data_IF_439351029638
#
_entry.id   IF_439351029638
#
_cell.length_a   1.000
_cell.length_b   1.000
_cell.length_c   1.000
_cell.angle_alpha   90.00
_cell.angle_beta   90.00
_cell.angle_gamma   90.00
#
_symmetry.space_group_name_H-M   'P 1'
#
loop_
_entity.id
_entity.type
_entity.pdbx_description
1 polymer ?
#
# COMPACT_ATOMS: atom_id res chain seq x y z
N UNK A 1 8.74 4.29 14.35
CA UNK A 1 7.73 3.76 13.36
C UNK A 1 6.60 4.58 13.20
N UNK A 2 6.23 3.86 11.77
CA UNK A 2 5.17 4.83 10.87
C UNK A 2 3.79 4.43 11.88
N UNK A 3 2.77 5.32 12.16
CA UNK A 3 1.25 4.94 12.28
C UNK A 3 0.60 5.85 11.06
N UNK A 4 -0.05 5.17 10.62
CA UNK A 4 -0.89 5.29 9.53
C UNK A 4 -2.55 5.69 9.68
N UNK A 5 -3.64 7.07 9.68
CA UNK A 5 -4.71 6.65 10.19
C UNK A 5 -5.67 5.61 9.49
N UNK A 6 -6.36 4.98 10.09
CA UNK A 6 -7.27 4.47 8.79
C UNK A 6 -8.40 5.27 8.23
N UNK A 7 -8.55 6.21 9.11
CA UNK A 7 -10.10 7.21 8.45
C UNK A 7 -9.46 8.02 7.33
N UNK A 8 -8.45 8.87 6.96
CA UNK A 8 -8.00 10.13 6.33
C UNK A 8 -6.87 9.86 5.58
N UNK A 9 -5.91 8.76 5.93
CA UNK A 9 -4.46 8.28 5.72
C UNK A 9 -3.57 8.93 5.95
N UNK A 10 -3.32 9.80 6.80
CA UNK A 10 -2.58 10.70 7.03
C UNK A 10 -1.49 9.54 8.12
N UNK A 11 -0.20 10.32 7.74
CA UNK A 11 1.16 9.58 8.51
C UNK A 11 1.59 9.84 9.48
N UNK A 12 2.35 9.53 10.34
CA UNK A 12 2.57 10.22 11.87
C UNK A 12 3.72 9.09 12.22
N UNK A 13 5.07 9.61 12.36
CA UNK A 13 6.18 9.40 12.30
C UNK A 13 6.78 9.48 14.16
N UNK A 14 6.57 8.30 14.99
CA UNK A 14 6.74 8.45 16.43
C UNK A 14 7.77 7.38 16.64
N UNK A 15 8.25 7.63 17.76
CA UNK A 15 9.35 6.50 18.11
C UNK A 15 8.81 5.36 19.03
N UNK A 16 9.33 4.20 18.83
CA UNK A 16 9.05 2.65 19.14
C UNK A 16 8.26 3.10 20.71
N UNK A 17 8.79 3.73 21.59
CA UNK A 17 8.37 3.56 23.37
C UNK A 17 6.84 4.23 23.02
N UNK A 18 6.61 5.44 21.68
CA UNK A 18 5.05 6.08 21.94
C UNK A 18 3.92 5.07 22.01
N UNK A 19 4.40 3.58 21.35
CA UNK A 19 3.53 2.55 21.14
C UNK A 19 4.24 1.33 21.95
N UNK A 20 3.47 0.75 23.37
CA UNK A 20 4.31 -0.06 23.77
C UNK A 20 3.80 -1.79 22.92
N UNK A 21 3.91 -2.89 23.50
CA UNK A 21 3.72 -4.13 22.72
C UNK A 21 2.01 -4.18 23.43
N UNK A 22 1.76 -3.67 24.23
CA UNK A 22 0.28 -4.06 24.71
C UNK A 22 -0.37 -2.92 23.96
N UNK A 23 -0.40 -2.19 22.82
CA UNK A 23 -0.83 -1.29 22.55
C UNK A 23 -1.43 0.23 22.83
N UNK A 24 -1.88 1.13 22.27
CA UNK A 24 -2.14 2.52 22.48
C UNK A 24 -2.71 3.60 21.66
N UNK A 25 -3.98 3.58 22.70
CA UNK A 25 -5.07 5.01 21.80
C UNK A 25 -3.94 5.68 21.43
N UNK A 26 -4.14 6.54 19.72
CA UNK A 26 -4.24 7.27 19.52
C UNK A 26 -4.85 8.17 18.53
N UNK A 27 -4.86 9.73 18.93
CA UNK A 27 -5.73 10.12 17.62
C UNK A 27 -5.22 10.90 16.94
N UNK A 28 -5.92 11.01 15.74
CA UNK A 28 -5.84 11.39 14.36
C UNK A 28 -5.78 13.20 14.28
N UNK A 29 -4.72 13.74 14.47
CA UNK A 29 -5.01 15.52 14.60
C UNK A 29 -5.58 16.05 13.37
N UNK A 30 -5.58 14.98 12.15
CA UNK A 30 -5.81 15.27 11.08
C UNK A 30 -7.74 15.16 10.83
N UNK A 31 -8.15 14.14 11.44
CA UNK A 31 -9.71 13.72 11.36
C UNK A 31 -10.37 13.90 12.78
N UNK A 32 -9.76 13.62 13.83
CA UNK A 32 -9.56 13.19 15.34
C UNK A 32 -10.44 11.79 15.54
N UNK A 33 -10.60 11.21 14.81
CA UNK A 33 -10.51 9.46 15.16
C UNK A 33 -9.26 8.91 15.92
N UNK A 34 -9.80 8.50 16.80
CA UNK A 34 -9.27 7.74 17.69
C UNK A 34 -9.06 5.97 17.44
N UNK A 35 -8.00 5.16 17.81
CA UNK A 35 -7.69 4.46 17.02
C UNK A 35 -6.60 3.34 18.14
N UNK A 36 -6.79 2.19 18.18
CA UNK A 36 -5.73 1.37 18.84
C UNK A 36 -4.71 0.85 17.98
N UNK A 37 -3.47 1.88 18.24
CA UNK A 37 -2.49 1.38 17.36
C UNK A 37 -1.17 0.44 17.95
N UNK A 38 -1.29 -0.64 17.39
CA UNK A 38 -0.77 -1.55 18.03
C UNK A 38 0.42 -2.04 17.28
N UNK A 39 2.15 -2.41 17.71
CA UNK A 39 3.68 -2.17 16.47
C UNK A 39 3.40 -3.46 16.16
N UNK A 40 2.76 -3.37 14.68
CA UNK A 40 2.83 -4.30 13.89
C UNK A 40 4.54 -4.79 13.72
N UNK A 41 4.53 -6.07 13.80
CA UNK A 41 5.88 -6.43 13.80
C UNK A 41 6.24 -5.81 12.23
N UNK A 42 7.10 -5.30 11.48
CA UNK A 42 7.33 -5.11 10.25
C UNK A 42 7.38 -6.47 9.41
N UNK A 43 6.35 -6.34 8.36
CA UNK A 43 6.17 -7.80 7.78
C UNK A 43 7.75 -8.00 7.36
N UNK A 44 8.29 -9.23 7.66
CA UNK A 44 9.44 -9.44 7.20
C UNK A 44 9.53 -9.29 5.86
N UNK A 45 10.71 -9.00 5.42
CA UNK A 45 10.88 -9.12 3.75
C UNK A 45 10.89 -10.41 4.15
N UNK A 46 9.77 -11.34 3.44
CA UNK A 46 9.71 -12.20 2.97
C UNK A 46 10.23 -12.69 1.38
N UNK A 47 12.26 -12.74 1.89
CA UNK A 47 13.27 -12.85 0.57
C UNK A 47 12.53 -14.64 0.44
N UNK A 48 11.41 -14.83 -0.09
CA UNK A 48 11.01 -15.99 -0.68
C UNK A 48 10.02 -16.29 -1.38
N UNK A 49 9.46 -15.98 -2.68
CA UNK A 49 8.44 -15.74 -3.41
C UNK A 49 7.50 -14.70 -3.35
N UNK A 50 7.67 -14.39 -4.41
CA UNK A 50 6.32 -13.38 -5.05
C UNK A 50 5.90 -14.15 -5.99
N UNK A 51 4.37 -14.57 -4.43
CA UNK A 51 3.23 -14.93 -4.93
C UNK A 51 2.46 -13.25 -5.19
N UNK A 52 3.02 -13.22 -6.67
CA UNK A 52 1.98 -12.44 -7.18
C UNK A 52 0.61 -12.60 -6.79
N UNK A 53 -0.15 -11.70 -6.40
CA UNK A 53 -1.78 -12.09 -6.72
C UNK A 53 -1.88 -12.55 -8.26
N UNK A 54 -2.59 -13.63 -8.38
CA UNK A 54 -2.89 -14.01 -9.41
C UNK A 54 -3.62 -12.52 -10.44
N UNK A 55 -2.92 -11.89 -10.93
CA UNK A 55 -3.07 -11.06 -12.11
C UNK A 55 -2.59 -11.82 -13.08
N UNK A 56 -3.64 -11.89 -14.14
CA UNK A 56 -3.95 -12.68 -15.10
C UNK A 56 -2.82 -12.03 -15.78
N UNK A 57 -1.25 -12.69 -16.44
CA UNK A 57 -0.68 -12.09 -17.19
C UNK A 57 -1.31 -10.76 -17.99
N UNK A 58 -1.74 -9.45 -18.08
CA UNK A 58 -1.78 -8.80 -19.24
C UNK A 58 -2.25 -8.86 -20.38
N UNK A 59 -3.19 -10.03 -21.02
CA UNK A 59 -3.53 -10.51 -22.18
C UNK A 59 -2.98 -9.57 -22.99
N UNK A 60 -2.17 -9.35 -23.84
CA UNK A 60 -1.74 -7.75 -24.73
C UNK A 60 -3.12 -8.15 -25.86
N UNK A 61 -4.48 -7.52 -25.27
CA UNK A 61 -4.97 -6.96 -26.14
C UNK A 61 -5.09 -6.61 -27.32
N UNK A 62 -4.17 -6.10 -27.84
CA UNK A 62 -3.29 -5.35 -29.04
C UNK A 62 -3.54 -6.66 -30.14
N UNK A 63 -4.74 -6.67 -30.65
CA UNK A 63 -4.76 -7.71 -32.02
C UNK A 63 -4.35 -6.74 -33.27
N UNK A 64 -3.63 -7.75 -34.47
CA UNK A 64 -2.58 -7.41 -35.42
C UNK A 64 -3.19 -6.15 -36.02
N UNK A 65 -4.87 -5.84 -35.87
CA UNK A 65 -5.76 -4.26 -36.35
C UNK A 65 -5.23 -3.19 -35.39
N UNK A 66 -5.26 -3.53 -34.07
CA UNK A 66 -5.01 -2.14 -33.65
C UNK A 66 -3.15 -1.88 -33.54
N UNK A 67 -2.41 -2.99 -33.82
CA UNK A 67 -1.19 -2.16 -34.27
C UNK A 67 -0.74 -1.73 -35.62
N UNK A 68 -1.89 -2.19 -36.23
CA UNK A 68 -2.24 -1.43 -37.80
C UNK A 68 -1.33 0.19 -37.15
N UNK A 69 -3.33 0.37 -36.89
CA UNK A 69 -4.08 1.66 -36.44
C UNK A 69 -3.17 2.69 -35.53
N UNK A 70 -2.02 2.28 -34.69
CA UNK A 70 -1.30 2.85 -34.15
C UNK A 70 0.08 3.03 -34.92
N UNK A 71 0.35 2.40 -35.82
CA UNK A 71 1.65 2.74 -36.75
C UNK A 71 1.71 3.84 -37.62
N UNK A 72 0.05 4.01 -37.94
CA UNK A 72 -0.39 4.83 -39.11
C UNK A 72 -0.85 6.01 -38.63
N UNK A 73 -0.83 6.15 -37.33
CA UNK A 73 -1.04 7.79 -36.65
C UNK A 73 0.60 8.06 -36.41
N UNK A 74 1.33 7.60 -36.62
CA UNK A 74 3.01 7.57 -35.43
C UNK A 74 3.78 8.51 -36.88
N UNK A 75 3.63 8.05 -38.48
CA UNK A 75 3.48 8.97 -39.83
C UNK A 75 3.22 9.96 -39.58
#
# INVERSE_FOLDING_TARGET
MRLTCPNCGAQYEVTRDAVPPGGRDVQCSNCGVTWLATPVPDPVPETGEAVAPDRPAPRSTITPEIAEILRAEAE
#
